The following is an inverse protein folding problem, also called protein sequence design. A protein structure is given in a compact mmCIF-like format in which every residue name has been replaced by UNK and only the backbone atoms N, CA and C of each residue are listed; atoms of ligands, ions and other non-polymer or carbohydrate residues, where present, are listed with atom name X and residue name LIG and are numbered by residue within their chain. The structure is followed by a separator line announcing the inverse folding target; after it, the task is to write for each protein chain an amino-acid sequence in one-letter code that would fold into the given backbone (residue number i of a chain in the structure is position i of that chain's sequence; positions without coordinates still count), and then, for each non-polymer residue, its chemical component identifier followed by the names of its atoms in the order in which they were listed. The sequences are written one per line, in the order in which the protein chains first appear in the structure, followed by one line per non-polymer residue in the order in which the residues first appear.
data_IF_329204907488
#
_entry.id   IF_329204907488
#
_cell.length_a   1.000
_cell.length_b   1.000
_cell.length_c   1.000
_cell.angle_alpha   90.00
_cell.angle_beta   90.00
_cell.angle_gamma   90.00
#
_symmetry.space_group_name_H-M   'P 1'
#
loop_
_entity.id
_entity.type
_entity.pdbx_description
1 polymer ?
#
# COMPACT_ATOMS: atom_id res chain seq x y z
N UNK A 1 0.72 15.04 -5.33
CA UNK A 1 0.09 14.72 -4.37
C UNK A 1 -0.02 15.05 -2.94
N UNK A 2 -1.47 15.39 -2.25
CA UNK A 2 -1.34 15.74 -0.40
C UNK A 2 -0.78 14.60 -0.03
N UNK A 3 -0.35 15.15 0.90
CA UNK A 3 0.28 14.22 2.00
C UNK A 3 -0.15 14.55 3.49
N UNK A 4 -0.92 13.13 4.28
CA UNK A 4 -1.38 13.26 5.23
C UNK A 4 -0.64 12.82 6.54
N UNK A 5 -1.10 13.35 8.02
CA UNK A 5 -0.34 13.01 8.61
C UNK A 5 -0.44 11.56 8.84
N UNK A 6 0.46 10.85 9.96
CA UNK A 6 0.36 9.62 10.09
C UNK A 6 -0.73 9.25 11.00
N UNK A 7 -1.77 8.25 10.66
CA UNK A 7 -2.81 7.63 11.59
C UNK A 7 -2.73 6.51 12.02
N UNK A 8 -2.33 6.22 13.24
CA UNK A 8 -1.87 5.07 13.92
C UNK A 8 -2.92 4.10 14.29
N UNK A 9 -4.16 4.43 13.45
CA UNK A 9 -5.68 3.45 13.59
C UNK A 9 -5.02 2.68 13.00
N UNK A 10 -5.43 1.01 13.29
CA UNK A 10 -5.32 -0.01 12.66
C UNK A 10 -6.82 -1.09 12.13
N UNK A 11 -7.33 -0.33 11.19
CA UNK A 11 -8.65 -0.49 11.40
C UNK A 11 -9.17 0.44 10.27
N UNK A 12 -10.03 -0.09 8.99
CA UNK A 12 -10.61 0.60 7.84
C UNK A 12 -11.99 0.80 8.45
N UNK A 13 -12.24 2.66 8.05
CA UNK A 13 -13.56 3.11 7.52
C UNK A 13 -13.94 3.45 6.84
N UNK A 14 -13.21 2.81 5.47
CA UNK A 14 -13.88 2.60 4.07
C UNK A 14 -13.90 1.04 3.88
N UNK A 15 -15.16 0.79 3.24
CA UNK A 15 -15.59 -0.21 3.03
C UNK A 15 -14.91 -1.19 2.22
N UNK A 16 -14.16 -0.55 1.31
CA UNK A 16 -13.37 -1.33 -0.51
C UNK A 16 -12.10 -0.94 0.07
N UNK A 17 -11.26 0.51 0.21
CA UNK A 17 -9.85 0.44 0.23
C UNK A 17 -10.03 1.66 0.74
N UNK A 18 -8.48 2.29 1.31
CA UNK A 18 -8.39 3.35 1.80
C UNK A 18 -6.53 3.50 1.08
N UNK A 19 -6.61 4.62 0.53
CA UNK A 19 -5.54 5.65 -0.35
C UNK A 19 -4.88 6.30 1.07
N UNK A 20 -3.59 6.07 1.58
CA UNK A 20 -2.65 6.72 2.61
C UNK A 20 -1.60 7.43 1.72
N UNK A 21 -1.13 8.81 1.90
CA UNK A 21 0.17 9.22 1.33
C UNK A 21 0.71 9.75 2.73
N UNK A 22 1.77 9.27 3.56
CA UNK A 22 2.20 10.15 4.71
C UNK A 22 3.52 10.29 4.50
N UNK A 23 4.12 11.37 5.44
CA UNK A 23 5.33 12.24 5.10
C UNK A 23 5.53 12.26 7.03
N UNK A 24 6.74 12.17 7.12
CA UNK A 24 7.12 12.41 8.57
C UNK A 24 8.26 12.80 9.30
N UNK A 25 8.74 14.10 9.11
CA UNK A 25 10.15 14.31 9.39
C UNK A 25 10.95 13.67 10.55
N UNK A 26 9.95 13.51 11.95
CA UNK A 26 10.05 12.68 12.48
C UNK A 26 9.72 10.99 12.61
N UNK A 27 9.92 10.22 12.44
CA UNK A 27 9.98 8.76 12.15
C UNK A 27 8.60 8.17 12.98
N UNK A 28 7.71 7.65 12.69
CA UNK A 28 6.55 7.26 14.34
C UNK A 28 7.45 5.83 14.70
N UNK A 29 6.63 5.45 15.95
CA UNK A 29 7.15 4.11 16.37
C UNK A 29 6.11 3.17 15.61
N UNK A 30 6.72 2.01 15.47
CA UNK A 30 4.84 1.15 14.60
C UNK A 30 5.42 -0.07 15.64
N UNK A 31 4.80 -0.52 16.05
CA UNK A 31 4.71 -2.03 16.81
C UNK A 31 4.25 -2.96 15.84
N UNK A 32 4.84 -4.22 16.43
CA UNK A 32 3.80 -5.22 15.46
C UNK A 32 2.40 -5.60 15.34
N UNK A 33 1.69 -5.33 13.98
CA UNK A 33 0.51 -5.11 14.45
C UNK A 33 0.02 -6.37 13.09
N UNK A 34 -1.24 -6.84 13.41
CA UNK A 34 -1.94 -7.40 11.80
C UNK A 34 -3.08 -7.12 12.10
N UNK A 35 -3.95 -6.75 10.99
CA UNK A 35 -5.07 -6.38 10.72
C UNK A 35 -5.68 -6.68 9.18
N UNK A 36 -7.18 -7.10 9.51
CA UNK A 36 -8.07 -7.79 8.56
C UNK A 36 -8.34 -7.37 7.20
N UNK A 37 -7.49 -7.19 6.73
CA UNK A 37 -7.04 -6.64 5.07
C UNK A 37 -5.91 -6.37 4.85
N UNK A 38 -5.77 -6.28 3.22
CA UNK A 38 -4.60 -6.40 2.41
C UNK A 38 -4.21 -5.08 2.75
N UNK A 39 -2.72 -5.12 2.68
CA UNK A 39 -1.99 -3.79 2.67
C UNK A 39 -0.53 -3.72 1.41
N UNK A 40 -1.03 -2.76 0.31
CA UNK A 40 0.14 -2.31 -0.18
C UNK A 40 0.63 -1.48 1.02
N UNK A 41 2.38 -1.41 0.67
CA UNK A 41 3.51 -0.31 1.27
C UNK A 41 4.05 -0.21 0.02
N UNK A 42 4.61 0.88 -0.96
CA UNK A 42 4.86 1.64 -1.32
C UNK A 42 6.12 2.53 -0.85
N UNK A 43 7.40 2.06 -0.69
CA UNK A 43 8.38 3.20 0.09
C UNK A 43 8.78 4.28 -1.12
N UNK A 44 8.27 5.47 -0.71
CA UNK A 44 9.50 6.58 -1.67
C UNK A 44 10.53 6.83 -0.94
N UNK A 45 10.82 7.15 0.45
CA UNK A 45 11.87 7.84 1.04
C UNK A 45 12.31 7.43 2.23
N UNK A 46 13.54 7.46 3.37
CA UNK A 46 13.92 7.12 4.37
C UNK A 46 14.91 6.67 4.43
N UNK A 47 14.87 5.43 5.76
CA UNK A 47 15.73 4.59 5.95
C UNK A 47 15.20 3.48 6.81
N UNK A 48 14.96 2.06 6.05
CA UNK A 48 14.13 1.76 6.35
C UNK A 48 13.98 0.17 6.10
N UNK A 49 14.23 -0.96 7.43
CA UNK A 49 13.84 -1.92 7.39
C UNK A 49 12.25 -2.25 7.44
N UNK A 50 11.47 -3.41 7.08
CA UNK A 50 9.95 -3.84 7.37
C UNK A 50 10.42 -5.47 7.84
N UNK A 51 9.66 -5.52 8.89
CA UNK A 51 9.80 -7.08 8.70
C UNK A 51 8.31 -7.18 8.91
N UNK A 52 8.13 -8.66 8.26
CA UNK A 52 7.02 -8.97 7.92
C UNK A 52 7.36 -10.74 8.28
N UNK A 53 6.58 -11.29 9.11
CA UNK A 53 6.24 -12.88 9.31
C UNK A 53 7.33 -13.30 9.72
N UNK A 54 8.74 -12.46 10.74
CA UNK A 54 9.78 -12.51 11.11
C UNK A 54 11.16 -12.27 10.29
N UNK A 55 10.51 -12.05 9.17
CA UNK A 55 11.72 -11.55 8.11
C UNK A 55 11.80 -10.41 7.59
N UNK A 56 12.76 -10.01 7.05
CA UNK A 56 13.30 -8.16 7.65
C UNK A 56 14.10 -7.76 5.84
N UNK A 57 13.27 -7.25 5.28
CA UNK A 57 13.18 -6.45 4.04
C UNK A 57 13.95 -5.43 4.26
N UNK A 58 15.44 -5.12 3.66
CA UNK A 58 15.89 -3.73 3.70
C UNK A 58 15.03 -3.11 2.35
N UNK A 59 14.55 -1.63 2.72
CA UNK A 59 13.89 -1.32 1.60
C UNK A 59 14.86 -0.10 0.94
N UNK A 60 14.31 0.09 -0.38
CA UNK A 60 14.96 0.86 -1.39
C UNK A 60 13.76 1.87 -2.33
N UNK A 61 14.17 3.25 -1.85
CA UNK A 61 12.97 3.95 -2.81
C UNK A 61 12.46 3.32 -3.90
N UNK A 62 11.13 3.19 -4.06
CA UNK A 62 10.43 2.53 -5.22
C UNK A 62 9.85 0.79 -4.83
N UNK A 63 10.61 0.73 -4.03
CA UNK A 63 10.13 -0.94 -3.58
C UNK A 63 8.73 -0.42 -3.40
N UNK A 64 8.20 -1.48 -2.91
CA UNK A 64 6.64 -2.35 -2.90
C UNK A 64 6.51 -3.43 -2.03
N UNK A 65 6.32 -3.40 -1.09
CA UNK A 65 5.60 -4.88 0.05
C UNK A 65 4.62 -5.03 0.13
N UNK A 66 3.73 -6.59 0.03
CA UNK A 66 2.58 -7.00 -0.22
C UNK A 66 2.44 -7.46 1.59
N UNK A 67 1.61 -7.48 2.00
CA UNK A 67 0.96 -8.22 2.94
C UNK A 67 -0.24 -8.51 3.45
N UNK A 68 -0.86 -9.93 3.81
CA UNK A 68 -2.15 -10.09 3.70
C UNK A 68 -2.96 -9.68 5.22
N UNK A 69 -4.27 -10.01 5.06
CA UNK A 69 -4.77 -10.16 6.11
C UNK A 69 -4.29 -10.54 7.10
N UNK A 70 -3.60 -12.15 7.39
CA UNK A 70 -3.13 -12.89 8.28
C UNK A 70 -1.68 -12.65 8.61
N UNK A 71 -0.77 -11.72 7.79
CA UNK A 71 0.83 -11.37 8.20
C UNK A 71 0.93 -10.37 9.51
N UNK A 72 1.99 -10.74 10.29
CA UNK A 72 2.25 -9.97 11.26
C UNK A 72 3.48 -8.98 11.06
N UNK A 73 3.01 -7.58 11.02
CA UNK A 73 4.31 -7.02 10.59
C UNK A 73 4.38 -5.15 10.95
N UNK A 74 5.77 -4.94 10.80
CA UNK A 74 6.30 -3.91 11.85
C UNK A 74 7.50 -2.76 10.34
N UNK A 75 6.98 -1.59 9.87
CA UNK A 75 8.53 -0.91 9.96
C UNK A 75 9.36 -0.90 10.63
N UNK A 76 10.99 -0.44 10.28
CA UNK A 76 11.21 -0.41 11.65
C UNK A 76 12.31 0.94 10.86
N UNK A 77 12.08 1.71 10.89
CA UNK A 77 12.47 3.46 10.48
C UNK A 77 13.13 3.89 11.14
N UNK A 78 14.89 4.44 10.77
CA UNK A 78 15.86 4.78 11.55
C UNK A 78 15.46 6.26 11.65
N UNK A 79 16.23 7.23 12.40
CA UNK A 79 15.60 8.47 12.02
C UNK A 79 17.47 8.90 11.51
N UNK A 80 16.91 10.07 11.26
CA UNK A 80 18.35 11.11 10.51
C UNK A 80 17.82 11.48 9.37
N UNK A 81 16.39 10.92 8.58
CA UNK A 81 15.70 10.87 7.50
C UNK A 81 14.56 11.48 7.66
N UNK A 82 13.96 12.12 6.56
CA UNK A 82 12.34 12.00 6.58
C UNK A 82 11.90 10.47 6.24
N UNK A 83 10.93 10.62 6.27
CA UNK A 83 10.16 8.77 6.11
C UNK A 83 9.12 9.13 5.48
N UNK A 84 8.59 8.73 3.78
CA UNK A 84 7.54 9.26 3.01
C UNK A 84 7.28 7.52 2.72
N UNK A 85 6.08 7.58 2.24
CA UNK A 85 5.29 6.08 1.75
C UNK A 85 4.32 6.64 1.32
N UNK A 86 3.69 5.25 0.36
CA UNK A 86 2.28 5.27 0.39
C UNK A 86 1.76 4.05 0.68
N UNK A 87 0.45 4.25 1.60
CA UNK A 87 -0.18 2.39 2.12
C UNK A 87 -1.55 2.29 1.27
N UNK A 88 -1.35 1.56 1.08
CA UNK A 88 -2.98 0.99 0.31
C UNK A 88 -3.91 0.22 1.30
N UNK A 89 -4.77 -0.20 1.54
CA UNK A 89 -5.19 -1.19 2.61
C UNK A 89 -6.81 -1.11 1.37
N UNK A 90 -6.81 -2.55 1.35
CA UNK A 90 -7.72 -3.42 0.70
C UNK A 90 -8.38 -4.33 1.36
N UNK A 91 -10.14 -4.40 1.77
CA UNK A 91 -10.52 -5.08 2.49
C UNK A 91 -11.14 -6.64 1.23
N UNK A 92 -11.16 -7.88 1.98
CA UNK A 92 -11.65 -8.55 1.04
C UNK A 92 -13.11 -8.51 0.19
N UNK A 93 -14.28 -7.66 1.10
CA UNK A 93 -15.23 -6.86 -0.19
C UNK A 93 -14.67 -6.27 -1.09
N UNK A 94 -13.38 -5.62 -1.59
CA UNK A 94 -13.10 -5.02 -2.65
C UNK A 94 -12.53 -6.26 -3.40
N UNK A 95 -11.90 -7.18 -3.59
CA UNK A 95 -11.44 -8.43 -4.19
C UNK A 95 -12.85 -9.27 -4.59
N UNK A 96 -13.97 -8.95 -3.70
CA UNK A 96 -15.39 -9.83 -3.66
C UNK A 96 -15.91 -9.04 -5.19
N UNK A 97 -15.56 -7.70 -5.21
CA UNK A 97 -16.13 -7.09 -6.23
C UNK A 97 -15.48 -7.29 -7.11
N UNK A 98 -14.10 -6.96 -7.27
CA UNK A 98 -13.63 -7.25 -8.53
C UNK A 98 -13.41 -8.69 -8.94
N UNK A 99 -13.56 -9.73 -8.52
CA UNK A 99 -13.84 -11.27 -8.89
C UNK A 99 -14.84 -11.27 -9.35
N UNK A 100 -16.30 -10.41 -8.90
CA UNK A 100 -17.39 -10.96 -9.65
C UNK A 100 -17.50 -9.87 -11.06
N UNK A 101 -16.80 -8.61 -11.44
CA UNK A 101 -16.37 -8.09 -12.36
C UNK A 101 -16.00 -8.63 -13.29
N UNK A 102 -14.84 -8.93 -13.08
CA UNK A 102 -13.63 -9.28 -14.10
C UNK A 102 -13.54 -10.94 -14.15
N UNK A 103 -14.06 -11.53 -13.18
CA UNK A 103 -14.04 -13.10 -13.36
C UNK A 103 -12.43 -13.25 -12.89
N UNK A 104 -11.47 -12.51 -12.15
CA UNK A 104 -10.36 -12.76 -12.01
C UNK A 104 -9.86 -12.55 -10.17
N UNK A 105 -9.12 -13.39 -9.56
CA UNK A 105 -9.07 -13.52 -8.44
C UNK A 105 -7.22 -12.46 -7.90
N UNK A 106 -7.59 -11.14 -7.45
CA UNK A 106 -6.34 -10.18 -7.37
C UNK A 106 -6.12 -10.75 -6.23
N UNK A 107 -6.23 -11.33 -5.11
CA UNK A 107 -5.89 -12.06 -3.78
C UNK A 107 -4.57 -12.59 -4.18
N UNK A 108 -4.64 -13.19 -5.55
CA UNK A 108 -3.43 -14.21 -5.75
C UNK A 108 -1.90 -13.60 -5.44
N UNK A 109 -2.05 -12.61 -6.04
CA UNK A 109 -0.41 -11.73 -5.89
C UNK A 109 -0.16 -11.78 -3.73
N UNK A 110 -1.19 -11.57 -3.52
CA UNK A 110 -0.33 -11.60 -1.75
C UNK A 110 -0.41 -12.91 -1.53
N UNK A 111 -1.31 -14.07 -1.83
CA UNK A 111 -1.15 -14.74 -1.79
C UNK A 111 -0.19 -16.17 -1.97
N UNK A 112 0.20 -15.67 -3.50
CA UNK A 112 1.73 -16.09 -3.80
C UNK A 112 2.99 -16.01 -3.37
N UNK A 113 3.16 -14.35 -2.94
CA UNK A 113 3.90 -13.41 -2.34
C UNK A 113 3.67 -14.45 -0.85
N UNK A 114 2.88 -14.58 -0.44
CA UNK A 114 3.03 -15.54 1.11
C UNK A 114 3.41 -16.65 0.71
N UNK A 115 3.09 -17.72 -0.31
CA UNK A 115 3.59 -19.06 -0.65
C UNK A 115 4.97 -19.12 -0.82
N UNK A 116 5.68 -18.18 -1.50
CA UNK A 116 7.01 -18.23 -1.76
C UNK A 116 8.23 -17.20 -0.73
N UNK A 117 7.31 -16.84 0.42
CA UNK A 117 8.13 -16.11 1.11
C UNK A 117 8.73 -15.22 0.72
N UNK A 118 8.56 -14.08 -0.20
CA UNK A 118 9.13 -12.95 -1.49
C UNK A 118 7.64 -12.21 -1.44
N UNK A 119 7.65 -11.07 -0.43
CA UNK A 119 6.91 -9.95 -0.48
C UNK A 119 7.06 -9.03 -0.76
N UNK A 120 8.40 -8.75 -1.72
CA UNK A 120 8.96 -7.78 -1.71
C UNK A 120 9.20 -7.57 -3.45
N UNK A 121 8.57 -6.33 -4.01
CA UNK A 121 8.48 -6.07 -5.07
C UNK A 121 9.95 -4.91 -5.60
N UNK A 122 10.44 -5.25 -6.54
CA UNK A 122 11.35 -3.78 -7.18
C UNK A 122 11.06 -3.52 -8.38
N UNK A 123 10.10 -2.66 -8.78
CA UNK A 123 9.52 -2.64 -10.14
C UNK A 123 10.91 -2.17 -10.92
N UNK A 124 10.89 -2.44 -12.16
CA UNK A 124 11.84 -1.60 -13.14
C UNK A 124 11.04 0.24 -13.34
N UNK A 125 12.04 0.85 -13.86
CA UNK A 125 12.25 2.31 -13.89
C UNK A 125 10.74 2.79 -15.19
N UNK A 126 10.47 2.06 -15.86
CA UNK A 126 9.38 2.00 -16.31
C UNK A 126 7.94 2.31 -15.28
N UNK A 127 8.44 0.34 -15.22
CA UNK A 127 6.98 0.34 -14.53
C UNK A 127 6.86 0.98 -12.90
N UNK A 128 8.00 1.25 -12.26
CA UNK A 128 8.42 2.66 -11.22
C UNK A 128 7.55 4.10 -11.57
N UNK A 129 7.69 4.73 -12.89
CA UNK A 129 6.91 5.81 -13.01
C UNK A 129 5.69 5.60 -13.26
N UNK A 130 5.09 4.46 -13.57
CA UNK A 130 3.56 4.52 -14.04
C UNK A 130 2.98 4.91 -12.43
N UNK A 131 3.74 3.65 -11.74
CA UNK A 131 2.95 3.41 -10.22
C UNK A 131 2.97 4.39 -9.54
N UNK A 132 3.99 5.19 -10.11
CA UNK A 132 3.99 6.69 -9.56
C UNK A 132 2.47 7.95 -9.80
N UNK A 133 2.58 7.49 -11.21
CA UNK A 133 1.39 8.44 -11.95
C UNK A 133 0.02 8.51 -11.61
N UNK A 134 -0.14 6.61 -10.98
CA UNK A 134 -1.75 6.03 -10.46
C UNK A 134 -1.28 6.68 -9.44
N UNK A 135 -0.95 6.38 -8.19
CA UNK A 135 -0.62 7.05 -7.05
C UNK A 135 -1.10 8.94 -7.28
N UNK A 136 -0.21 9.45 -7.95
CA UNK A 136 -1.10 11.01 -7.85
C UNK A 136 -1.82 11.00 -8.68
N UNK A 137 -2.86 10.28 -9.27
CA UNK A 137 -4.45 10.40 -10.25
C UNK A 137 -5.20 9.54 -9.11
N UNK A 138 -4.71 8.74 -8.07
CA UNK A 138 -5.33 8.04 -7.26
C UNK A 138 -5.90 9.27 -6.20
N UNK A 139 -4.60 9.95 -5.35
CA UNK A 139 -4.84 11.49 -4.58
C UNK A 139 -5.58 12.44 -5.41
N UNK A 140 -5.13 12.95 -6.66
CA UNK A 140 -5.66 13.60 -6.75
C UNK A 140 -7.52 13.51 -7.43
N UNK A 141 -7.95 12.23 -7.34
CA UNK A 141 -9.33 11.94 -7.56
C UNK A 141 -9.66 11.67 -6.10
N UNK A 142 -9.01 11.09 -5.20
CA UNK A 142 -9.59 10.98 -3.69
C UNK A 142 -10.09 12.53 -2.97
N UNK A 143 -9.22 13.54 -3.30
CA UNK A 143 -9.35 14.91 -2.64
C UNK A 143 -10.84 15.37 -4.00
N UNK A 144 -11.04 15.34 -4.93
CA UNK A 144 -11.67 15.87 -6.33
C UNK A 144 -13.14 15.90 -5.45
N UNK A 145 -13.92 16.77 -5.26
CA UNK A 145 -15.27 16.42 -5.12
C UNK A 145 -16.30 16.28 -6.64
N UNK A 146 -15.45 16.00 -7.50
CA UNK A 146 -16.22 15.74 -8.49
C UNK A 146 -17.09 14.99 -9.00
N UNK A 147 -17.88 14.80 -9.41
CA UNK A 147 -19.06 13.31 -10.26
C UNK A 147 -17.87 11.95 -11.13
N UNK A 148 -18.12 11.31 -10.57
CA UNK A 148 -17.10 10.04 -10.57
C UNK A 148 -15.91 9.59 -9.69
N UNK A 149 -15.37 11.03 -9.41
CA UNK A 149 -14.00 10.73 -8.46
C UNK A 149 -13.84 9.52 -8.06
N UNK A 150 -14.75 8.55 -7.20
CA UNK A 150 -14.71 7.49 -6.30
C UNK A 150 -14.69 6.19 -7.69
N UNK A 151 -15.14 6.32 -8.31
CA UNK A 151 -14.88 5.51 -9.78
C UNK A 151 -13.85 5.91 -10.29
N UNK A 152 -13.39 6.37 -10.02
CA UNK A 152 -11.90 7.57 -11.02
C UNK A 152 -10.67 6.46 -10.22
N UNK A 153 -10.68 6.70 -8.66
CA UNK A 153 -9.86 6.05 -7.98
C UNK A 153 -9.96 4.88 -8.17
N UNK A 154 -10.90 4.20 -8.02
CA UNK A 154 -11.03 2.94 -8.56
C UNK A 154 -10.55 2.20 -9.12
N UNK A 155 -10.63 2.68 -10.95
CA UNK A 155 -10.07 2.31 -11.86
C UNK A 155 -8.37 2.81 -11.92
N UNK A 156 -7.86 3.84 -11.47
CA UNK A 156 -6.24 3.43 -10.98
C UNK A 156 -5.76 2.72 -10.17
N UNK A 157 -6.61 2.21 -8.96
CA UNK A 157 -6.08 1.02 -8.11
C UNK A 157 -6.19 0.46 -8.65
N UNK A 158 -7.22 -0.33 -9.77
CA UNK A 158 -7.23 -1.95 -10.75
C UNK A 158 -6.19 -1.10 -11.30
N UNK A 159 -5.52 -0.93 -12.20
CA UNK A 159 -4.56 -0.50 -12.97
C UNK A 159 -3.09 -0.90 -12.03
N UNK A 160 -3.33 -0.47 -10.80
CA UNK A 160 -1.99 -0.71 -10.48
C UNK A 160 -2.02 -1.54 -9.95
N UNK A 161 -2.65 -2.64 -9.31
CA UNK A 161 -2.88 -4.33 -9.15
C UNK A 161 -2.16 -5.09 -10.24
N UNK A 162 -2.74 -4.38 -11.65
CA UNK A 162 -2.46 -5.54 -12.98
C UNK A 162 -0.78 -5.37 -13.07
#
# INVERSE_FOLDING_TARGET
MIKEEFDPRQVMTERYYEFHHSYNETPPTVEFHQHPFYEIFFFISGNLNYIIEGRSYKLRPGDILLTSNADIHRPEVRPGRPYERIVIWLADDFFDHLKRFSGEDFTACFTDAALKDYRLIRPDDGTLIRLRQLCEQMSDAKFSKKLGSAALTQAYLIEFLV
#
